data_IF_230044495665
#
_entry.id   IF_230044495665
#
_cell.length_a   1.000
_cell.length_b   1.000
_cell.length_c   1.000
_cell.angle_alpha   90.00
_cell.angle_beta   90.00
_cell.angle_gamma   90.00
#
_symmetry.space_group_name_H-M   'P 1'
#
loop_
_entity.id
_entity.type
_entity.pdbx_description
1 polymer ?
#
# COMPACT_ATOMS: atom_id res chain seq x y z
N UNK A 1 -21.63 -51.35 10.54
CA UNK A 1 -21.84 -51.87 9.23
C UNK A 1 -22.31 -49.92 8.71
N UNK A 2 -21.74 -50.30 7.73
CA UNK A 2 -21.81 -49.58 6.20
C UNK A 2 -21.69 -47.97 6.63
N UNK A 3 -20.31 -47.40 6.56
CA UNK A 3 -20.05 -46.60 4.97
C UNK A 3 -20.79 -45.29 5.20
N UNK A 4 -19.82 -44.32 5.49
CA UNK A 4 -20.07 -43.09 4.65
C UNK A 4 -18.64 -42.85 4.60
N UNK A 5 -17.49 -43.30 4.07
CA UNK A 5 -15.97 -42.01 3.67
C UNK A 5 -16.04 -42.33 2.09
N UNK A 6 -16.19 -41.50 1.77
CA UNK A 6 -15.38 -40.44 0.11
C UNK A 6 -16.15 -40.21 -0.35
N UNK A 7 -15.77 -38.84 -0.23
CA UNK A 7 -15.81 -37.96 -1.46
C UNK A 7 -15.11 -36.30 -1.31
N UNK A 8 -13.87 -36.92 -1.40
CA UNK A 8 -12.80 -35.64 -1.34
C UNK A 8 -12.17 -35.49 -2.36
N UNK A 9 -13.03 -34.41 -3.13
CA UNK A 9 -13.27 -34.09 -4.94
C UNK A 9 -11.69 -33.33 -4.93
N UNK A 10 -10.77 -33.13 -5.71
CA UNK A 10 -9.26 -32.71 -5.78
C UNK A 10 -9.22 -31.09 -5.59
N UNK A 11 -9.08 -30.42 -4.82
CA UNK A 11 -8.96 -29.39 -4.69
C UNK A 11 -8.69 -27.94 -6.01
N UNK A 12 -9.20 -27.36 -6.57
CA UNK A 12 -8.73 -26.84 -7.66
C UNK A 12 -7.80 -26.24 -7.55
N UNK A 13 -7.21 -25.46 -8.49
CA UNK A 13 -6.25 -24.21 -8.20
C UNK A 13 -7.03 -23.19 -8.07
N UNK A 14 -7.02 -22.71 -7.38
CA UNK A 14 -7.43 -21.23 -7.32
C UNK A 14 -6.88 -20.47 -8.33
N UNK A 15 -7.42 -19.71 -9.33
CA UNK A 15 -6.89 -18.93 -10.53
C UNK A 15 -6.53 -17.43 -9.78
N UNK A 16 -5.84 -17.10 -10.13
CA UNK A 16 -5.49 -15.57 -9.73
C UNK A 16 -6.60 -14.73 -10.90
N UNK A 17 -7.15 -14.37 -10.03
CA UNK A 17 -8.47 -13.48 -10.55
C UNK A 17 -7.41 -12.22 -10.83
N UNK A 18 -7.07 -11.79 -11.71
CA UNK A 18 -6.66 -10.07 -12.11
C UNK A 18 -7.21 -9.28 -12.87
N UNK A 19 -8.33 -8.33 -12.35
CA UNK A 19 -8.67 -7.41 -12.76
C UNK A 19 -8.34 -6.93 -13.77
N UNK A 20 -8.38 -7.15 -14.96
CA UNK A 20 -7.72 -6.45 -16.72
C UNK A 20 -8.99 -5.17 -16.30
N UNK A 21 -8.35 -4.13 -16.20
CA UNK A 21 -8.81 -2.57 -16.47
C UNK A 21 -8.59 -2.35 -17.70
N UNK A 22 -8.19 -2.68 -19.13
CA UNK A 22 -7.62 -2.29 -19.96
C UNK A 22 -9.22 -1.92 -21.31
N UNK A 23 -8.76 -0.32 -21.11
CA UNK A 23 -9.76 0.42 -22.23
C UNK A 23 -8.81 0.36 -23.42
N UNK A 24 -8.33 -0.36 -24.09
CA UNK A 24 -7.99 -0.35 -25.54
C UNK A 24 -8.36 0.46 -26.44
N UNK A 25 -8.24 1.72 -27.26
CA UNK A 25 -8.80 1.94 -28.00
C UNK A 25 -8.62 0.62 -29.30
N UNK A 26 -10.02 0.86 -30.20
CA UNK A 26 -9.87 -0.42 -31.14
C UNK A 26 -9.70 -0.26 -32.56
N UNK A 27 -8.59 -0.84 -32.71
CA UNK A 27 -7.82 -1.11 -34.22
C UNK A 27 -8.81 -0.62 -35.12
N UNK A 28 -10.17 -0.51 -35.22
CA UNK A 28 -11.32 0.33 -35.97
C UNK A 28 -10.98 1.27 -35.87
N UNK A 29 -11.11 2.28 -35.20
CA UNK A 29 -10.91 3.85 -34.72
C UNK A 29 -9.66 4.49 -35.66
N UNK A 30 -8.59 3.53 -35.24
CA UNK A 30 -7.27 3.84 -36.06
C UNK A 30 -7.06 3.61 -37.07
N UNK A 31 -8.06 2.92 -37.90
CA UNK A 31 -7.91 2.80 -39.69
C UNK A 31 -8.68 3.93 -40.23
N UNK A 32 -10.03 4.59 -39.35
CA UNK A 32 -11.01 5.43 -40.37
C UNK A 32 -10.29 7.23 -40.15
N UNK A 33 -9.27 7.32 -39.43
CA UNK A 33 -7.82 8.29 -39.50
C UNK A 33 -6.81 8.33 -40.76
N UNK A 34 -6.60 7.91 -41.86
CA UNK A 34 -6.14 7.53 -42.78
C UNK A 34 -6.31 7.90 -43.86
N UNK A 35 -7.27 8.37 -44.75
CA UNK A 35 -7.82 8.27 -45.42
C UNK A 35 -7.90 9.91 -46.12
N UNK A 36 -7.04 10.82 -46.44
CA UNK A 36 -7.35 11.96 -47.26
C UNK A 36 -5.85 12.82 -46.40
N UNK A 37 -4.89 12.47 -47.43
CA UNK A 37 -4.38 14.14 -48.08
C UNK A 37 -3.18 13.37 -48.95
N UNK A 38 -3.06 13.46 -50.06
CA UNK A 38 -2.08 13.34 -51.55
C UNK A 38 -2.16 14.78 -51.78
N UNK A 39 -0.41 15.31 -51.67
CA UNK A 39 -0.48 16.24 -52.24
C UNK A 39 0.46 17.37 -51.73
N UNK A 40 1.89 17.34 -51.47
CA UNK A 40 2.84 18.67 -51.61
C UNK A 40 4.10 18.55 -51.10
N UNK A 41 4.99 18.12 -51.86
CA UNK A 41 6.45 18.21 -51.55
C UNK A 41 7.26 19.26 -51.26
N UNK A 42 7.66 19.59 -50.03
CA UNK A 42 8.33 20.54 -49.48
C UNK A 42 9.49 19.70 -49.20
N UNK A 43 10.66 20.41 -49.06
CA UNK A 43 11.78 19.79 -48.70
C UNK A 43 12.28 20.48 -47.48
N UNK A 44 11.45 20.36 -46.43
CA UNK A 44 11.99 20.48 -45.10
C UNK A 44 12.52 19.63 -43.70
N UNK A 45 13.61 19.71 -43.42
CA UNK A 45 14.46 18.58 -42.43
C UNK A 45 12.90 18.46 -41.15
N UNK A 46 12.16 17.81 -41.14
CA UNK A 46 11.48 17.49 -39.99
C UNK A 46 12.00 16.35 -39.31
N UNK A 47 12.65 17.49 -38.48
CA UNK A 47 13.31 16.53 -36.86
C UNK A 47 11.61 16.10 -36.53
N UNK A 48 11.28 14.30 -36.45
CA UNK A 48 10.12 14.19 -35.82
C UNK A 48 11.08 13.75 -34.56
N UNK A 49 10.34 14.45 -33.35
CA UNK A 49 10.55 14.25 -32.22
C UNK A 49 11.01 12.10 -32.66
N UNK A 50 11.66 11.73 -32.14
CA UNK A 50 12.18 10.18 -32.12
C UNK A 50 11.38 9.98 -30.57
N UNK A 51 10.08 9.98 -30.55
CA UNK A 51 9.66 9.44 -29.22
C UNK A 51 10.09 8.12 -29.17
N UNK A 52 11.32 7.97 -28.10
CA UNK A 52 12.03 6.69 -27.80
C UNK A 52 10.54 5.89 -27.03
N UNK A 53 10.73 4.38 -27.70
CA UNK A 53 9.57 3.56 -27.35
C UNK A 53 9.59 3.76 -26.01
N UNK A 54 9.05 3.92 -25.26
CA UNK A 54 8.37 4.35 -23.70
C UNK A 54 8.41 2.50 -23.08
N UNK A 55 9.60 2.00 -21.89
CA UNK A 55 9.82 1.35 -21.65
C UNK A 55 8.54 0.49 -20.67
N UNK A 56 8.28 -0.35 -20.83
CA UNK A 56 6.98 -1.06 -20.54
C UNK A 56 7.44 -1.41 -18.97
N UNK A 57 6.61 -1.09 -18.12
CA UNK A 57 7.13 -1.69 -16.46
C UNK A 57 5.69 -1.62 -15.67
N UNK A 58 5.66 -3.28 -14.84
CA UNK A 58 4.37 -3.55 -14.09
C UNK A 58 4.93 -3.17 -12.49
N UNK A 59 3.99 -2.63 -12.23
CA UNK A 59 4.13 -1.93 -10.81
C UNK A 59 2.98 -2.45 -9.72
N UNK A 60 3.15 -4.11 -9.18
CA UNK A 60 2.11 -4.04 -8.10
C UNK A 60 1.89 -3.41 -6.86
N UNK A 61 1.08 -3.32 -6.20
CA UNK A 61 0.79 -2.19 -4.92
C UNK A 61 -0.44 -2.90 -4.13
N UNK A 62 -0.18 -2.60 -2.76
CA UNK A 62 -1.58 -2.91 -2.04
C UNK A 62 -2.88 -2.18 -2.49
N UNK A 63 -4.57 -2.66 -3.30
CA UNK A 63 -5.24 -1.97 -3.60
C UNK A 63 -5.91 -0.83 -1.88
N UNK A 64 -5.20 -0.86 -1.00
CA UNK A 64 -5.47 0.26 -0.15
C UNK A 64 -5.56 1.64 -0.47
N UNK A 65 -7.04 2.15 -0.10
CA UNK A 65 -7.21 3.97 -0.51
C UNK A 65 -5.75 4.70 -0.48
N UNK A 66 -5.54 4.44 0.70
CA UNK A 66 -4.32 5.19 0.43
C UNK A 66 -3.25 5.09 0.44
N UNK A 67 -2.76 3.59 0.48
CA UNK A 67 -1.84 3.35 -1.00
C UNK A 67 -1.71 3.67 -1.71
N UNK A 68 -2.69 4.04 -2.44
CA UNK A 68 -2.91 4.17 -3.85
C UNK A 68 -2.31 5.20 -4.18
N UNK A 69 -2.90 6.09 -3.54
CA UNK A 69 -2.79 7.82 -3.80
C UNK A 69 -1.28 8.29 -4.93
N UNK A 70 -0.52 8.04 -4.21
CA UNK A 70 1.08 8.45 -4.88
C UNK A 70 1.13 8.05 -6.30
N UNK A 71 0.49 6.75 -6.62
CA UNK A 71 0.93 5.77 -7.67
C UNK A 71 0.11 6.29 -9.18
N UNK A 72 -1.31 6.58 -8.43
CA UNK A 72 -2.39 6.99 -9.34
C UNK A 72 -1.93 8.47 -9.46
N UNK A 73 -1.83 9.44 -8.89
CA UNK A 73 -1.80 11.12 -8.90
C UNK A 73 -0.46 11.11 -9.31
N UNK A 74 0.80 10.24 -9.55
CA UNK A 74 1.64 10.10 -10.72
C UNK A 74 1.74 10.03 -11.63
N UNK A 75 0.31 8.56 -11.82
CA UNK A 75 0.17 8.18 -13.50
C UNK A 75 -1.00 8.90 -14.17
N UNK A 76 -1.59 9.98 -13.43
CA UNK A 76 -2.73 10.84 -14.12
C UNK A 76 -1.94 12.13 -13.91
N UNK A 77 -1.00 12.34 -13.45
CA UNK A 77 -0.41 13.61 -13.61
C UNK A 77 0.84 13.85 -14.62
N UNK A 78 1.24 12.19 -15.20
CA UNK A 78 1.44 11.92 -16.53
C UNK A 78 3.00 11.76 -16.40
N UNK A 79 3.53 11.93 -15.30
CA UNK A 79 4.57 11.70 -14.57
C UNK A 79 5.71 10.44 -14.83
N UNK A 80 5.09 9.50 -15.16
CA UNK A 80 6.05 8.29 -15.44
C UNK A 80 6.19 8.52 -17.17
N UNK A 81 5.00 9.11 -18.18
CA UNK A 81 5.47 9.11 -19.21
C UNK A 81 6.49 10.05 -19.47
N UNK A 82 6.55 11.12 -18.93
CA UNK A 82 7.66 12.30 -18.70
C UNK A 82 9.00 11.90 -18.65
N UNK A 83 9.16 10.47 -17.69
CA UNK A 83 10.59 9.82 -17.64
C UNK A 83 10.80 8.26 -18.52
N UNK A 84 10.40 8.76 -19.25
CA UNK A 84 10.06 7.74 -20.18
C UNK A 84 9.54 5.97 -20.39
N UNK A 85 8.46 6.17 -19.37
CA UNK A 85 7.78 5.02 -18.37
C UNK A 85 6.51 4.67 -19.25
N UNK A 86 6.30 3.52 -19.49
CA UNK A 86 4.74 3.10 -20.06
C UNK A 86 4.71 2.44 -18.48
N UNK A 87 4.03 2.76 -17.38
CA UNK A 87 3.82 2.22 -15.88
C UNK A 87 2.52 1.46 -16.19
N UNK A 88 2.41 -0.03 -16.07
CA UNK A 88 1.59 -0.64 -15.98
C UNK A 88 0.84 -0.75 -14.53
N UNK A 89 -0.25 -0.29 -13.61
CA UNK A 89 -0.44 -0.15 -12.44
C UNK A 89 -1.45 -1.56 -11.89
N UNK A 90 -0.60 -2.34 -11.66
CA UNK A 90 -1.52 -3.72 -11.14
C UNK A 90 -1.94 -3.56 -9.60
N UNK A 91 -3.03 -3.93 -9.41
CA UNK A 91 -3.74 -3.70 -7.97
C UNK A 91 -3.37 -5.03 -7.43
N UNK A 92 -3.25 -5.28 -6.35
CA UNK A 92 -3.54 -6.95 -5.72
C UNK A 92 -4.31 -6.61 -3.95
N UNK A 93 -4.62 -8.03 -3.78
CA UNK A 93 -5.44 -7.52 -2.51
C UNK A 93 -4.27 -7.49 -0.93
N UNK A 94 -3.42 -7.00 -1.20
CA UNK A 94 -2.03 -6.32 -0.18
C UNK A 94 -0.95 -6.49 -0.26
N UNK A 95 0.21 -6.12 1.18
CA UNK A 95 1.44 -6.08 0.12
C UNK A 95 2.18 -7.43 -0.08
N UNK A 96 1.59 -8.72 1.09
CA UNK A 96 2.29 -9.89 0.58
C UNK A 96 1.94 -10.64 -1.06
N UNK A 97 0.82 -10.22 -1.36
CA UNK A 97 0.46 -10.49 -2.94
C UNK A 97 1.08 -9.93 -3.80
N UNK A 98 1.52 -8.24 -3.70
CA UNK A 98 2.42 -7.63 -4.65
C UNK A 98 3.68 -8.81 -4.23
N UNK A 99 4.49 -8.54 -3.44
CA UNK A 99 5.13 -9.37 -3.40
C UNK A 99 5.72 -10.59 -4.04
N UNK A 100 4.77 -11.43 -3.48
CA UNK A 100 4.57 -12.85 -4.40
C UNK A 100 4.76 -12.65 -5.93
N UNK A 101 3.91 -11.65 -6.39
CA UNK A 101 3.84 -11.52 -7.75
C UNK A 101 5.23 -10.67 -8.21
N UNK A 102 6.02 -10.15 -7.35
CA UNK A 102 7.50 -9.59 -8.19
C UNK A 102 8.28 -10.78 -7.56
N UNK A 103 8.37 -11.86 -6.64
CA UNK A 103 9.21 -12.94 -6.68
C UNK A 103 8.98 -13.86 -7.16
N UNK A 104 7.77 -13.83 -8.10
CA UNK A 104 7.20 -14.73 -9.35
C UNK A 104 7.38 -14.57 -10.76
N UNK A 105 8.07 -13.07 -10.70
CA UNK A 105 8.42 -12.46 -11.93
C UNK A 105 7.10 -11.94 -13.04
N UNK A 106 6.03 -12.04 -12.15
CA UNK A 106 4.79 -11.51 -12.72
C UNK A 106 4.90 -9.86 -12.77
N UNK A 107 5.84 -9.59 -12.45
CA UNK A 107 5.58 -7.53 -12.05
C UNK A 107 7.21 -7.60 -12.36
N UNK A 108 7.65 -6.41 -12.39
CA UNK A 108 8.61 -5.81 -12.16
C UNK A 108 8.95 -5.36 -10.71
N UNK A 109 7.96 -4.27 -10.17
CA UNK A 109 8.26 -3.72 -8.77
C UNK A 109 6.71 -4.81 -8.16
N UNK A 110 7.27 -4.45 -7.09
CA UNK A 110 6.26 -3.80 -5.77
C UNK A 110 5.83 -2.81 -4.77
N UNK A 111 5.02 -2.27 -4.59
CA UNK A 111 4.97 -0.96 -3.82
C UNK A 111 4.12 -1.48 -2.87
N UNK A 112 4.98 -1.30 -1.99
CA UNK A 112 4.18 -2.27 -0.70
C UNK A 112 4.27 -1.92 1.32
N UNK A 113 3.99 -2.10 2.21
CA UNK A 113 4.79 -1.95 3.49
C UNK A 113 6.08 -2.08 4.19
N UNK A 114 7.15 -1.71 4.62
CA UNK A 114 8.06 -2.46 5.02
C UNK A 114 7.94 -3.69 5.94
N UNK A 115 6.96 -3.22 6.56
CA UNK A 115 6.48 -4.43 7.35
C UNK A 115 6.85 -6.17 6.16
N UNK A 116 5.77 -5.61 5.30
CA UNK A 116 5.64 -7.20 4.00
C UNK A 116 6.81 -7.23 3.45
N UNK A 117 7.74 -6.07 2.91
CA UNK A 117 9.04 -6.67 2.67
C UNK A 117 9.83 -7.06 3.89
N UNK A 118 9.58 -6.76 4.85
CA UNK A 118 10.99 -7.88 6.43
C UNK A 118 10.68 -9.60 6.20
N UNK A 119 9.01 -9.25 5.89
CA UNK A 119 8.45 -10.82 6.28
C UNK A 119 8.86 -11.50 5.01
N UNK A 120 8.38 -10.82 3.76
CA UNK A 120 8.75 -11.67 2.52
C UNK A 120 10.17 -12.09 2.65
N UNK A 121 11.50 -11.11 2.77
CA UNK A 121 12.30 -11.16 3.17
C UNK A 121 12.91 -12.29 3.95
N UNK A 122 12.77 -12.02 5.18
CA UNK A 122 12.92 -13.24 6.38
C UNK A 122 12.69 -14.78 5.48
N UNK A 123 11.43 -15.06 4.74
CA UNK A 123 10.84 -15.80 4.27
C UNK A 123 11.77 -16.78 2.86
N UNK A 124 12.77 -15.99 2.76
CA UNK A 124 13.84 -16.17 1.33
C UNK A 124 13.63 -15.28 0.28
N UNK A 125 12.67 -14.49 -0.03
CA UNK A 125 12.94 -13.61 -0.92
C UNK A 125 13.57 -12.93 -0.94
N UNK A 126 14.70 -12.84 -2.43
CA UNK A 126 15.78 -11.55 -2.99
C UNK A 126 15.59 -10.62 -3.30
N UNK A 127 15.32 -9.69 -2.31
CA UNK A 127 14.29 -8.82 -2.90
C UNK A 127 15.29 -7.09 -1.83
N UNK A 128 15.10 -6.28 -2.70
CA UNK A 128 15.74 -5.01 -2.06
C UNK A 128 14.75 -3.74 -2.25
N UNK A 129 14.71 -2.75 -1.02
CA UNK A 129 13.66 -1.63 -1.35
C UNK A 129 14.68 -0.12 -1.80
N UNK A 130 14.36 0.07 -2.79
CA UNK A 130 15.04 1.37 -3.18
C UNK A 130 13.93 2.91 -3.37
N UNK A 131 12.95 3.23 -2.50
CA UNK A 131 12.27 4.17 -2.67
C UNK A 131 11.03 4.15 -1.27
N UNK A 132 11.17 5.45 -0.84
CA UNK A 132 9.71 5.46 -0.06
C UNK A 132 8.78 6.06 -1.11
N UNK A 133 7.86 6.14 -0.24
CA UNK A 133 6.30 6.80 -0.75
C UNK A 133 5.28 6.78 -0.04
N UNK A 134 5.45 6.46 1.32
CA UNK A 134 4.69 6.54 2.04
C UNK A 134 5.37 6.56 3.78
N UNK A 135 5.06 7.59 4.76
CA UNK A 135 5.63 7.22 5.73
C UNK A 135 3.80 6.81 6.93
N UNK A 136 4.19 6.34 8.04
CA UNK A 136 3.56 6.08 9.45
C UNK A 136 2.63 4.88 8.82
N UNK A 137 2.17 4.22 9.71
CA UNK A 137 1.06 2.91 9.40
C UNK A 137 -0.73 3.51 9.24
N UNK A 138 -0.77 3.22 8.02
CA UNK A 138 -2.01 3.20 7.44
C UNK A 138 -3.14 2.85 8.47
N UNK A 139 -2.78 2.72 10.02
CA UNK A 139 -3.96 1.58 10.63
C UNK A 139 -4.32 2.56 12.18
N UNK A 140 -5.99 2.39 12.05
CA UNK A 140 -5.87 3.04 14.05
C UNK A 140 -6.46 2.13 14.89
N UNK A 141 -6.65 1.97 15.66
CA UNK A 141 -7.18 0.93 16.55
C UNK A 141 -8.37 1.87 17.37
N UNK A 142 -9.42 1.35 16.67
CA UNK A 142 -10.92 1.67 17.26
C UNK A 142 -12.02 0.25 18.07
N UNK A 143 -12.57 1.04 19.01
CA UNK A 143 -13.28 0.19 19.83
C UNK A 143 -14.82 -0.04 18.43
N UNK A 144 -15.18 -1.16 19.12
CA UNK A 144 -16.76 -1.04 19.24
C UNK A 144 -17.45 0.45 19.78
N UNK A 145 -18.57 0.91 19.23
CA UNK A 145 -19.32 1.88 19.36
C UNK A 145 -19.71 1.09 21.03
N UNK A 146 -20.35 -0.22 21.62
CA UNK A 146 -21.00 -0.07 22.33
C UNK A 146 -20.30 -0.59 23.55
N UNK A 147 -18.42 -0.30 23.04
CA UNK A 147 -17.61 -0.99 24.22
C UNK A 147 -16.62 0.65 24.30
N UNK A 148 -16.80 1.54 23.79
CA UNK A 148 -16.29 3.34 23.72
C UNK A 148 -16.01 3.54 25.46
N UNK A 149 -16.58 3.72 25.65
CA UNK A 149 -16.89 4.10 27.34
C UNK A 149 -16.07 3.27 28.07
N UNK A 150 -15.85 1.71 27.89
CA UNK A 150 -15.34 0.93 29.13
C UNK A 150 -13.52 0.70 28.39
N UNK A 151 -13.38 0.58 27.46
CA UNK A 151 -12.38 0.64 26.43
C UNK A 151 -11.75 1.86 26.21
N UNK A 152 -10.89 2.66 27.11
CA UNK A 152 -10.38 4.06 26.93
C UNK A 152 -8.58 4.17 26.70
N UNK A 153 -7.89 2.54 26.56
CA UNK A 153 -7.11 2.45 26.30
C UNK A 153 -6.03 0.83 25.96
N UNK A 154 -4.87 1.12 25.18
CA UNK A 154 -4.67 -0.37 24.94
C UNK A 154 -4.63 -1.28 26.31
N UNK A 155 -4.45 -0.78 27.42
CA UNK A 155 -4.25 -1.30 28.76
C UNK A 155 -5.82 -2.29 28.86
N UNK A 156 -7.15 -2.28 28.67
CA UNK A 156 -8.33 -2.21 28.53
C UNK A 156 -9.02 -3.27 27.49
N UNK A 157 -7.51 -3.70 26.87
CA UNK A 157 -7.84 -4.80 25.67
C UNK A 157 -7.48 -6.36 26.44
N UNK A 158 -7.15 -6.79 27.74
CA UNK A 158 -7.00 -8.01 28.05
C UNK A 158 -8.55 -8.51 28.39
N UNK A 159 -8.38 -10.05 27.92
CA UNK A 159 -9.96 -11.02 27.05
C UNK A 159 -10.69 -10.35 26.21
N UNK A 160 -10.16 -9.28 25.75
CA UNK A 160 -11.25 -8.80 24.79
C UNK A 160 -11.10 -9.43 22.98
N UNK A 161 -12.02 -9.27 22.10
CA UNK A 161 -11.17 -9.55 20.72
C UNK A 161 -11.24 -9.03 19.64
N UNK A 162 -9.87 -8.65 19.30
CA UNK A 162 -9.69 -7.79 18.37
C UNK A 162 -9.22 -8.00 17.13
N UNK A 163 -9.62 -7.43 15.63
CA UNK A 163 -9.59 -7.36 14.76
C UNK A 163 -8.69 -7.07 13.76
N UNK A 164 -8.36 -8.03 13.14
CA UNK A 164 -7.08 -7.72 12.23
C UNK A 164 -7.35 -7.92 10.79
N UNK A 165 -5.99 -7.53 9.71
CA UNK A 165 -6.73 -7.82 8.36
C UNK A 165 -6.60 -9.56 8.20
N UNK A 166 -5.02 -9.98 9.14
CA UNK A 166 -4.22 -11.34 9.18
C UNK A 166 -3.49 -11.24 10.17
N UNK A 167 -3.11 -12.28 10.38
CA UNK A 167 -2.47 -12.77 11.67
C UNK A 167 -0.70 -12.41 10.76
N UNK A 168 0.35 -11.74 11.53
CA UNK A 168 1.30 -12.04 10.23
C UNK A 168 1.25 -10.56 9.68
N UNK A 169 0.07 -9.91 9.15
CA UNK A 169 0.21 -8.51 8.47
C UNK A 169 0.78 -7.34 9.21
N UNK A 170 1.12 -6.22 8.87
CA UNK A 170 1.27 -4.81 9.59
C UNK A 170 0.49 -4.51 10.48
N UNK A 171 -0.80 -4.19 10.22
CA UNK A 171 -1.93 -4.12 11.24
C UNK A 171 -2.00 -5.21 12.82
N UNK A 172 -1.46 -6.26 12.42
CA UNK A 172 -1.05 -7.22 13.75
C UNK A 172 -0.02 -7.10 14.48
N UNK A 173 1.20 -6.96 13.47
CA UNK A 173 2.86 -6.59 14.30
C UNK A 173 2.03 -5.53 14.99
N UNK A 174 1.56 -4.17 14.26
CA UNK A 174 1.33 -3.20 15.26
C UNK A 174 0.21 -3.41 16.46
N UNK A 175 -0.72 -4.21 16.29
CA UNK A 175 -1.16 -4.30 17.67
C UNK A 175 -0.70 -4.84 18.39
N UNK A 176 0.41 -5.70 18.15
CA UNK A 176 1.29 -6.86 19.15
C UNK A 176 2.28 -6.01 20.25
N UNK A 177 2.50 -5.12 19.01
CA UNK A 177 3.59 -3.78 19.67
C UNK A 177 2.65 -2.85 20.87
N UNK A 178 1.93 -2.83 19.97
CA UNK A 178 0.62 -1.75 21.18
C UNK A 178 0.93 -2.32 22.73
N UNK A 179 0.40 -3.71 22.34
CA UNK A 179 0.23 -4.72 23.62
C UNK A 179 1.35 -4.78 24.48
N UNK A 180 2.53 -4.86 24.01
CA UNK A 180 3.42 -5.08 24.64
C UNK A 180 3.84 -3.85 25.10
N UNK A 181 4.04 -2.38 24.35
CA UNK A 181 4.27 -1.32 25.29
C UNK A 181 3.24 -1.25 26.23
N UNK A 182 1.51 -1.60 26.23
CA UNK A 182 1.07 -1.11 27.57
C UNK A 182 1.36 -2.47 28.53
N UNK A 183 1.89 -3.44 28.41
CA UNK A 183 1.80 -4.58 29.20
C UNK A 183 1.55 -5.55 29.30
N UNK A 184 -0.12 -5.55 28.68
CA UNK A 184 -0.60 -6.38 27.79
C UNK A 184 0.10 -7.79 27.65
N UNK A 185 -0.38 -8.88 28.42
CA UNK A 185 0.03 -10.17 27.63
C UNK A 185 -0.41 -10.65 26.05
N UNK A 186 -0.24 -10.21 24.99
CA UNK A 186 -0.68 -10.79 23.69
C UNK A 186 -1.29 -11.92 23.82
N UNK A 187 -1.33 -13.09 24.29
CA UNK A 187 -1.90 -14.04 24.57
C UNK A 187 -3.33 -13.91 25.14
N UNK A 188 -3.73 -13.34 26.01
CA UNK A 188 -4.66 -12.78 26.99
C UNK A 188 -5.66 -12.05 25.95
N UNK A 189 -5.32 -11.91 24.23
CA UNK A 189 -6.15 -11.17 23.90
C UNK A 189 -6.37 -11.91 22.41
N UNK A 190 -8.21 -12.11 22.23
CA UNK A 190 -8.31 -13.33 20.47
C UNK A 190 -8.26 -12.41 19.51
N UNK A 191 -7.66 -12.69 18.96
CA UNK A 191 -7.19 -12.00 17.43
C UNK A 191 -8.22 -12.81 16.61
N UNK A 192 -9.58 -12.18 15.83
CA UNK A 192 -9.95 -12.31 14.93
C UNK A 192 -9.85 -12.06 13.78
N UNK A 193 -9.29 -12.97 12.33
CA UNK A 193 -8.97 -12.30 11.38
C UNK A 193 -10.30 -12.42 10.41
N UNK A 194 -10.72 -11.23 10.36
CA UNK A 194 -12.41 -10.81 9.14
C UNK A 194 -11.83 -10.07 7.60
N UNK A 195 -10.56 -9.70 7.57
CA UNK A 195 -10.14 -9.21 6.38
C UNK A 195 -11.06 -8.07 5.87
N UNK A 196 -11.67 -7.91 4.65
CA UNK A 196 -12.70 -6.68 4.45
C UNK A 196 -13.70 -6.09 5.25
N UNK A 197 -14.36 -7.14 6.03
CA UNK A 197 -15.19 -7.29 7.06
C UNK A 197 -15.45 -6.36 8.28
N UNK A 198 -14.09 -6.02 8.39
CA UNK A 198 -13.68 -5.54 9.93
C UNK A 198 -14.53 -4.08 10.31
N UNK A 199 -14.74 -3.23 9.44
CA UNK A 199 -15.60 -2.45 9.52
C UNK A 199 -17.40 -2.99 10.51
N UNK A 200 -17.74 -3.72 9.37
CA UNK A 200 -18.94 -4.05 9.71
C UNK A 200 -19.13 -5.19 11.28
N UNK A 201 -17.56 -6.07 11.51
CA UNK A 201 -18.02 -6.53 12.73
C UNK A 201 -17.63 -5.82 13.97
N UNK A 202 -17.16 -4.54 13.53
CA UNK A 202 -16.40 -3.90 14.62
C UNK A 202 -17.80 -2.97 14.99
N UNK A 203 -18.73 -2.26 13.89
CA UNK A 203 -19.85 -1.13 14.00
C UNK A 203 -21.16 -1.73 14.58
N UNK A 204 -21.33 -4.17 14.55
CA UNK A 204 -21.96 -4.40 15.44
C UNK A 204 -21.84 -4.78 16.09
N UNK A 205 -20.96 -4.99 16.90
CA UNK A 205 -20.16 -5.59 18.32
C UNK A 205 -19.94 -6.95 18.03
N UNK A 206 -19.45 -7.59 17.21
CA UNK A 206 -19.21 -8.53 16.75
C UNK A 206 -17.05 -8.89 17.22
N UNK A 207 -16.79 -7.79 17.45
CA UNK A 207 -15.37 -7.83 17.63
C UNK A 207 -15.56 -6.58 18.91
N UNK A 208 -14.59 -6.40 19.47
CA UNK A 208 -14.40 -5.76 20.94
C UNK A 208 -13.98 -4.22 20.32
N UNK A 209 -12.45 -4.42 19.61
CA UNK A 209 -12.27 -3.33 19.23
C UNK A 209 -11.29 -4.35 17.70
N UNK A 210 -10.57 -3.34 16.85
CA UNK A 210 -10.22 -3.41 15.54
C UNK A 210 -8.78 -2.87 15.05
N UNK A 211 -8.00 -3.26 14.17
CA UNK A 211 -6.85 -2.37 13.20
C UNK A 211 -7.61 -1.77 12.17
N UNK A 212 -8.39 -0.75 12.28
CA UNK A 212 -9.01 -0.47 10.46
C UNK A 212 -8.12 1.04 9.81
N UNK A 213 -8.72 0.89 8.43
CA UNK A 213 -7.93 2.19 7.75
C UNK A 213 -9.25 2.74 7.51
N UNK A 214 -8.81 4.54 7.14
CA UNK A 214 -9.95 5.35 6.13
C UNK A 214 -10.54 4.42 4.98
N UNK A 215 -11.67 4.39 4.73
CA UNK A 215 -12.76 4.97 5.54
C UNK A 215 -13.60 4.80 6.61
N UNK A 216 -13.26 3.75 7.31
CA UNK A 216 -13.55 2.18 8.47
C UNK A 216 -13.45 3.46 9.57
N UNK A 217 -12.34 4.21 9.69
CA UNK A 217 -11.85 4.59 10.74
C UNK A 217 -13.12 5.83 11.33
N UNK A 218 -12.96 6.56 9.79
CA UNK A 218 -14.02 7.94 10.35
C UNK A 218 -15.76 7.58 10.52
N UNK A 219 -16.26 6.58 9.30
CA UNK A 219 -17.35 5.45 9.63
C UNK A 219 -17.50 5.11 11.21
N UNK A 220 -16.42 4.58 11.92
CA UNK A 220 -16.59 4.39 13.04
C UNK A 220 -16.84 5.44 14.04
N UNK A 221 -16.04 6.38 13.83
CA UNK A 221 -15.85 7.66 14.54
C UNK A 221 -17.43 8.05 14.60
N UNK A 222 -18.03 8.66 13.94
CA UNK A 222 -19.32 8.96 13.33
C UNK A 222 -20.67 7.96 14.15
N UNK A 223 -20.01 7.07 14.48
CA UNK A 223 -21.38 5.95 14.97
C UNK A 223 -20.95 5.70 16.46
N UNK A 224 -19.91 6.52 17.21
CA UNK A 224 -19.52 7.32 18.62
C UNK A 224 -18.18 6.12 18.76
N UNK A 225 -18.01 5.52 18.24
CA UNK A 225 -16.16 4.21 18.38
C UNK A 225 -15.27 5.35 18.94
N UNK A 226 -14.50 4.69 19.74
CA UNK A 226 -13.23 5.95 20.30
C UNK A 226 -12.29 5.30 19.71
N UNK A 227 -11.14 6.14 19.24
CA UNK A 227 -9.98 5.94 18.38
C UNK A 227 -8.41 5.77 20.09
N UNK A 228 -8.36 4.70 20.26
CA UNK A 228 -7.00 4.44 21.03
C UNK A 228 -5.82 4.74 20.42
N UNK A 229 -5.65 4.72 19.34
CA UNK A 229 -4.53 5.01 18.60
C UNK A 229 -4.59 5.30 16.95
N UNK A 230 -3.95 6.16 16.73
CA UNK A 230 -4.25 6.59 14.90
C UNK A 230 -2.62 6.05 14.95
N UNK A 231 -2.12 5.35 14.48
CA UNK A 231 -0.98 5.15 13.45
C UNK A 231 -0.67 6.17 12.21
N UNK A 232 -1.67 6.55 11.67
CA UNK A 232 -1.79 7.89 11.10
C UNK A 232 -1.43 9.15 10.89
N UNK A 233 -1.97 9.25 12.22
CA UNK A 233 -1.31 10.74 13.07
C UNK A 233 -0.15 11.12 13.64
N UNK A 234 0.70 12.08 13.43
CA UNK A 234 1.80 12.47 13.82
C UNK A 234 2.42 12.88 15.04
N UNK A 235 1.31 13.15 16.07
CA UNK A 235 1.15 12.94 16.99
C UNK A 235 1.29 11.79 18.22
N UNK A 236 0.16 10.91 17.84
CA UNK A 236 -0.23 9.27 18.36
C UNK A 236 1.52 8.64 17.93
N UNK A 237 2.14 9.05 16.25
CA UNK A 237 2.71 7.79 15.49
C UNK A 237 4.58 8.35 16.87
N UNK A 238 4.26 9.92 17.18
CA UNK A 238 5.28 10.15 18.08
C UNK A 238 5.58 9.63 19.53
N UNK A 239 4.09 9.05 20.07
CA UNK A 239 4.04 8.97 21.25
C UNK A 239 3.96 7.51 21.70
N UNK A 240 3.90 6.59 20.48
CA UNK A 240 3.47 5.04 20.28
C UNK A 240 4.67 4.57 19.55
N UNK A 241 5.21 4.70 18.86
CA UNK A 241 6.51 4.49 17.70
C UNK A 241 7.58 5.27 18.54
N UNK A 242 7.49 6.08 18.84
CA UNK A 242 9.03 7.29 19.11
C UNK A 242 9.42 8.13 17.99
N UNK A 243 8.72 8.06 16.93
CA UNK A 243 9.14 8.99 16.12
C UNK A 243 8.50 8.75 14.55
N UNK A 244 9.37 9.29 13.46
CA UNK A 244 9.15 8.67 12.34
C UNK A 244 9.14 6.97 12.25
N UNK A 245 8.71 6.96 11.32
CA UNK A 245 8.04 5.19 10.62
C UNK A 245 8.35 5.11 9.15
N UNK A 246 8.81 4.08 8.66
CA UNK A 246 8.55 3.91 7.02
C UNK A 246 7.63 2.87 6.95
N UNK A 247 6.75 3.58 6.00
CA UNK A 247 5.56 2.37 5.90
C UNK A 247 5.52 2.08 3.94
N UNK A 248 5.19 3.03 3.29
CA UNK A 248 5.23 2.40 1.74
C UNK A 248 6.65 2.98 1.02
N UNK A 249 6.67 1.51 -0.12
CA UNK A 249 7.81 2.02 -0.58
C UNK A 249 8.04 1.23 -1.85
N UNK A 250 8.67 1.30 -2.40
CA UNK A 250 9.01 0.40 -4.04
C UNK A 250 10.31 -0.29 -3.51
N UNK A 251 9.75 -2.05 -3.68
CA UNK A 251 11.01 -3.12 -4.03
C UNK A 251 11.15 -3.65 -4.82
N UNK A 252 12.46 -3.93 -5.22
CA UNK A 252 12.76 -4.94 -6.57
C UNK A 252 13.24 -6.18 -6.22
N UNK A 253 14.04 -7.10 -7.37
CA UNK A 253 14.46 -8.18 -7.38
C UNK A 253 16.02 -7.98 -6.95
N UNK A 254 16.56 -7.97 -5.64
CA UNK A 254 17.93 -8.16 -5.91
C UNK A 254 18.83 -7.84 -7.27
N UNK A 255 19.24 -8.83 -7.91
CA UNK A 255 19.20 -9.38 -9.10
C UNK A 255 19.54 -8.60 -10.16
N UNK A 256 18.04 -7.54 -10.28
CA UNK A 256 18.21 -6.84 -11.25
C UNK A 256 18.76 -5.10 -11.03
N UNK A 257 19.05 -5.30 -9.37
CA UNK A 257 19.46 -3.83 -9.28
C UNK A 257 20.75 -3.05 -10.30
N UNK A 258 21.81 -3.64 -10.95
CA UNK A 258 22.71 -3.34 -11.58
C UNK A 258 22.05 -2.77 -13.14
N UNK A 259 21.24 -4.41 -13.73
CA UNK A 259 20.75 -4.53 -14.92
C UNK A 259 19.62 -2.52 -14.96
N UNK A 260 18.56 -2.98 -14.40
CA UNK A 260 17.88 -1.90 -14.22
C UNK A 260 17.76 -0.74 -13.66
N UNK A 261 18.76 -0.23 -12.93
CA UNK A 261 19.51 0.91 -12.50
C UNK A 261 18.83 2.10 -13.06
N UNK A 262 19.04 2.30 -14.45
CA UNK A 262 18.22 3.49 -14.68
C UNK A 262 16.94 3.94 -14.84
N UNK A 263 16.24 2.84 -14.94
CA UNK A 263 14.51 2.45 -15.10
C UNK A 263 13.93 2.70 -13.58
N UNK A 264 14.84 2.42 -11.96
CA UNK A 264 14.65 2.48 -11.00
C UNK A 264 14.95 3.84 -10.84
N UNK A 265 15.91 4.37 -11.14
CA UNK A 265 16.39 5.67 -11.35
C UNK A 265 15.16 7.05 -11.93
N UNK A 266 14.71 6.78 -13.33
CA UNK A 266 13.77 7.28 -13.93
C UNK A 266 12.19 6.84 -13.11
N UNK A 267 11.34 5.83 -12.34
CA UNK A 267 10.44 5.58 -11.60
C UNK A 267 10.56 6.10 -10.25
N UNK A 268 11.61 5.98 -9.55
CA UNK A 268 12.21 7.06 -8.37
C UNK A 268 11.36 8.85 -8.65
N UNK A 269 11.78 9.16 -10.18
CA UNK A 269 11.85 10.79 -10.13
C UNK A 269 10.54 10.81 -10.26
N UNK A 270 10.21 9.86 -11.59
CA UNK A 270 8.27 10.18 -11.55
C UNK A 270 7.46 10.37 -10.37
N UNK A 271 7.53 8.91 -9.18
CA UNK A 271 7.14 8.73 -8.00
C UNK A 271 7.66 9.92 -7.30
N UNK A 272 8.81 10.60 -7.22
CA UNK A 272 9.33 11.60 -6.91
C UNK A 272 8.59 13.07 -6.61
N UNK A 273 8.04 13.35 -8.15
CA UNK A 273 7.22 14.27 -8.58
C UNK A 273 5.71 13.90 -8.56
N UNK A 274 5.22 13.02 -8.54
CA UNK A 274 4.29 12.37 -7.71
C UNK A 274 4.04 12.92 -6.81
N UNK A 275 4.53 12.54 -5.83
CA UNK A 275 4.66 12.82 -3.93
C UNK A 275 4.61 14.31 -4.00
N UNK A 276 5.29 15.39 -4.59
CA UNK A 276 5.50 16.76 -4.32
C UNK A 276 3.82 17.25 -5.10
N UNK A 277 3.41 16.28 -5.67
CA UNK A 277 2.04 16.41 -6.54
C UNK A 277 0.80 16.18 -5.48
N UNK A 278 1.24 15.61 -4.77
CA UNK A 278 0.03 15.05 -3.76
C UNK A 278 0.59 16.44 -2.91
N UNK A 279 1.42 16.80 -2.65
CA UNK A 279 1.95 17.70 -1.44
C UNK A 279 1.00 18.99 -1.98
N UNK A 280 1.46 19.73 -2.73
CA UNK A 280 0.69 20.78 -3.20
C UNK A 280 -0.45 21.02 -4.25
N UNK A 281 -0.87 19.91 -4.42
CA UNK A 281 -2.80 20.04 -5.01
C UNK A 281 -3.80 19.68 -3.93
N UNK A 282 -4.70 20.22 -4.47
CA UNK A 282 -5.95 20.31 -3.57
C UNK A 282 -6.18 19.08 -3.46
N UNK A 283 -7.11 18.62 -2.32
CA UNK A 283 -7.87 17.61 -2.09
C UNK A 283 -8.65 16.82 -2.86
N UNK A 284 -9.55 18.17 -3.33
CA UNK A 284 -10.35 17.34 -4.24
C UNK A 284 -9.86 16.84 -5.63
N UNK A 285 -9.14 17.96 -5.90
CA UNK A 285 -8.01 17.71 -7.48
C UNK A 285 -7.30 16.29 -7.20
N UNK A 286 -6.89 16.11 -6.11
CA UNK A 286 -6.09 14.14 -6.27
C UNK A 286 -7.57 13.23 -6.19
N UNK A 287 -8.11 13.54 -5.66
CA UNK A 287 -9.46 12.72 -5.60
C UNK A 287 -10.15 12.60 -6.97
N UNK A 288 -10.11 13.81 -8.02
CA UNK A 288 -10.24 14.05 -9.29
C UNK A 288 -9.87 13.12 -10.09
N UNK A 289 -8.08 13.08 -9.93
CA UNK A 289 -6.99 12.15 -10.16
C UNK A 289 -7.20 10.41 -10.21
N UNK A 290 -8.32 9.72 -8.81
CA UNK A 290 -8.31 8.60 -8.77
C UNK A 290 -9.05 8.02 -9.58
N UNK A 291 -8.81 6.78 -9.89
CA UNK A 291 -10.18 6.20 -10.38
C UNK A 291 -11.12 5.73 -9.62
N UNK A 292 -12.30 5.80 -10.05
CA UNK A 292 -13.73 5.57 -9.47
C UNK A 292 -13.80 4.47 -8.70
N UNK A 293 -13.60 3.53 -9.08
CA UNK A 293 -13.21 2.27 -8.50
C UNK A 293 -13.03 1.92 -7.49
N UNK A 294 -11.79 2.69 -6.96
CA UNK A 294 -11.30 2.67 -5.73
C UNK A 294 -12.16 3.23 -4.75
N UNK A 295 -12.61 4.20 -5.21
CA UNK A 295 -13.64 5.39 -4.23
C UNK A 295 -14.53 4.45 -3.41
N UNK A 296 -13.98 4.23 -2.41
CA UNK A 296 -15.32 3.44 -1.79
C UNK A 296 -16.29 3.76 -1.07
N UNK A 297 -17.89 3.63 -1.97
CA UNK A 297 -18.93 3.92 -1.80
C UNK A 297 -19.48 5.35 -2.56
N UNK A 298 -18.64 5.93 -3.40
CA UNK A 298 -18.28 6.95 -4.52
C UNK A 298 -18.10 8.17 -3.17
N UNK A 299 -17.96 8.74 -2.19
CA UNK A 299 -17.87 9.44 -1.43
C UNK A 299 -16.74 10.26 -1.76
N UNK A 300 -16.64 11.14 -2.57
CA UNK A 300 -15.46 11.87 -3.11
C UNK A 300 -15.13 12.97 -2.02
N UNK A 301 -16.18 13.74 -1.21
CA UNK A 301 -15.91 14.54 -0.31
C UNK A 301 -15.79 13.70 1.00
N UNK A 302 -15.54 12.62 1.26
CA UNK A 302 -14.92 12.02 2.46
C UNK A 302 -13.21 11.84 2.46
N UNK A 303 -13.02 11.26 1.19
CA UNK A 303 -12.12 11.15 0.55
C UNK A 303 -11.07 12.26 0.56
N UNK A 304 -12.00 13.39 -0.17
CA UNK A 304 -11.61 14.72 0.47
C UNK A 304 -11.08 15.10 1.51
N UNK A 305 -11.76 15.19 2.32
CA UNK A 305 -11.43 15.36 3.52
C UNK A 305 -10.44 14.54 4.55
N UNK A 306 -10.19 12.91 4.27
CA UNK A 306 -9.55 12.13 4.44
C UNK A 306 -8.03 12.51 3.94
N UNK A 307 -7.84 13.12 3.13
CA UNK A 307 -6.39 13.46 2.41
C UNK A 307 -6.17 14.48 3.09
N UNK A 308 -7.17 16.13 3.42
CA UNK A 308 -6.52 17.32 3.51
C UNK A 308 -5.67 16.53 5.45
N UNK A 309 -6.84 16.06 6.06
CA UNK A 309 -6.53 15.63 7.24
C UNK A 309 -5.13 14.33 7.41
N UNK A 310 -4.66 13.84 6.59
CA UNK A 310 -3.43 13.25 7.06
C UNK A 310 -2.24 12.98 5.18
N UNK A 311 -2.82 13.73 4.48
CA UNK A 311 -1.46 13.53 3.45
C UNK A 311 -0.26 14.29 3.75
N UNK A 312 -0.61 15.03 4.99
CA UNK A 312 1.22 16.07 5.32
C UNK A 312 1.89 14.77 6.05
N UNK A 313 1.02 14.43 7.18
CA UNK A 313 1.64 12.98 7.60
C UNK A 313 2.34 12.23 7.03
N UNK A 314 1.53 11.19 5.99
CA UNK A 314 1.90 9.98 5.17
C UNK A 314 2.60 9.91 4.07
N UNK A 315 2.35 11.19 3.08
CA UNK A 315 3.00 11.21 2.34
C UNK A 315 4.88 12.35 2.42
N UNK A 316 5.37 11.57 2.00
CA UNK A 316 6.94 12.68 2.17
C UNK A 316 6.85 13.68 0.91
N UNK A 317 7.65 14.39 0.48
CA UNK A 317 8.18 15.15 -0.55
C UNK A 317 9.27 15.14 -1.40
N UNK A 318 10.17 13.71 -1.01
CA UNK A 318 10.88 13.06 -1.94
C UNK A 318 10.81 11.60 -1.43
N UNK A 319 11.42 10.56 -2.48
CA UNK A 319 11.28 9.30 -1.96
C UNK A 319 12.85 9.04 -1.31
N UNK A 320 13.41 9.30 -1.06
CA UNK A 320 14.75 9.10 -0.32
C UNK A 320 14.17 8.42 0.95
N UNK A 321 15.04 7.28 1.60
CA UNK A 321 14.39 5.94 2.42
C UNK A 321 15.29 6.85 3.84
N UNK A 322 14.20 6.92 4.84
CA UNK A 322 14.82 7.03 6.09
C UNK A 322 15.10 5.72 7.33
N UNK A 323 16.48 5.62 6.98
CA UNK A 323 16.85 4.13 7.06
C UNK A 323 16.41 4.10 9.35
N UNK A 324 16.73 5.43 10.01
CA UNK A 324 16.42 5.42 11.07
C UNK A 324 15.11 4.83 11.82
N UNK A 325 14.17 5.39 10.65
CA UNK A 325 12.31 5.04 10.84
C UNK A 325 12.74 3.60 10.34
N UNK A 326 13.37 3.46 9.26
CA UNK A 326 13.09 2.11 8.51
C UNK A 326 13.71 0.95 10.06
N UNK A 327 14.81 1.07 10.84
CA UNK A 327 15.17 0.68 12.14
C UNK A 327 14.06 0.59 12.43
N UNK A 328 13.38 1.58 13.23
CA UNK A 328 12.48 1.41 14.05
C UNK A 328 10.98 0.39 13.55
N UNK A 329 10.71 0.29 12.03
CA UNK A 329 9.85 -1.02 11.83
C UNK A 329 10.54 -2.20 12.36
N UNK A 330 11.55 -2.44 11.81
CA UNK A 330 12.38 -3.60 12.16
C UNK A 330 11.97 -3.93 13.97
N UNK A 331 12.44 -3.01 14.44
CA UNK A 331 12.02 -2.95 16.10
C UNK A 331 10.70 -3.13 16.56
N UNK A 332 9.69 -2.50 15.65
CA UNK A 332 8.67 -2.96 15.97
C UNK A 332 8.30 -4.73 16.01
N UNK A 333 8.76 -4.68 14.47
CA UNK A 333 8.12 -6.10 14.46
C UNK A 333 9.40 -7.40 15.03
N UNK A 334 10.18 -7.02 15.81
CA UNK A 334 10.89 -8.04 16.69
C UNK A 334 10.61 -7.89 18.04
N UNK A 335 9.67 -6.99 18.57
CA UNK A 335 8.64 -6.88 19.77
C UNK A 335 7.69 -7.81 19.61
N UNK A 336 6.95 -7.79 18.37
CA UNK A 336 5.82 -8.48 18.09
C UNK A 336 6.09 -9.50 17.49
N UNK A 337 7.07 -10.09 18.18
CA UNK A 337 7.93 -11.52 18.02
C UNK A 337 8.24 -12.15 16.18
N UNK A 338 8.16 -10.97 15.20
CA UNK A 338 8.01 -11.20 14.39
C UNK A 338 9.00 -11.61 13.25
N UNK A 339 9.65 -12.55 12.43
CA UNK A 339 10.43 -13.10 11.75
C UNK A 339 11.61 -11.85 10.86
N UNK A 340 10.84 -10.87 10.55
CA UNK A 340 10.95 -9.34 10.18
C UNK A 340 12.08 -8.43 11.73
N UNK A 341 11.71 -8.93 12.79
CA UNK A 341 13.02 -8.44 13.45
C UNK A 341 14.24 -8.24 13.31
N UNK A 342 14.34 -9.74 13.43
CA UNK A 342 15.93 -9.87 13.01
C UNK A 342 16.61 -9.96 11.72
N UNK A 343 16.31 -9.49 10.85
CA UNK A 343 16.17 -8.29 9.40
C UNK A 343 17.42 -7.33 9.41
N UNK A 344 18.58 -7.61 9.02
CA UNK A 344 19.85 -6.51 9.12
C UNK A 344 19.25 -5.59 7.90
N UNK A 345 19.15 -4.11 8.22
CA UNK A 345 18.47 -3.54 7.19
C UNK A 345 19.51 -3.29 5.75
N UNK A 346 21.13 -2.85 6.06
CA UNK A 346 21.49 -3.29 5.07
C UNK A 346 21.37 -4.40 3.48
N UNK A 347 20.72 -5.21 4.20
CA UNK A 347 20.63 -6.05 3.51
C UNK A 347 19.20 -6.10 2.59
N UNK A 348 18.24 -5.49 3.03
CA UNK A 348 16.92 -5.07 2.44
C UNK A 348 16.47 -3.60 1.74
N UNK A 349 18.05 -3.05 2.21
CA UNK A 349 17.41 -1.81 1.25
C UNK A 349 18.49 -1.01 0.12
N UNK A 350 18.78 -0.20 -0.59
CA UNK A 350 19.46 0.53 -2.14
C UNK A 350 19.41 1.98 -1.87
N UNK A 351 19.81 2.08 -1.12
CA UNK A 351 19.50 3.91 -1.15
C UNK A 351 20.46 4.70 -2.23
N UNK A 352 21.21 3.62 -2.61
CA UNK A 352 22.27 4.39 -3.60
C UNK A 352 21.25 4.59 -4.85
N UNK A 353 20.04 4.13 -5.33
CA UNK A 353 18.82 4.14 -6.16
C UNK A 353 18.76 5.44 -6.50
N UNK A 354 18.54 5.68 -5.18
CA UNK A 354 17.66 7.53 -5.53
C UNK A 354 18.96 8.66 -4.88
N UNK A 355 19.42 8.52 -4.64
CA UNK A 355 20.91 9.51 -4.05
C UNK A 355 21.80 9.53 -5.09
#
# INVERSE_FOLDING_TARGET
MSDCCNDLGPLGREEVDVLHVSRGVSRRDFLRGAAGAAGLTAIGGLVSPVWGQQKRVRLAFCSQLLCVVPYEATRAAGFFAEEGLDVELVYTRGGSAALQALNGGAVDYAATSFDAALNAFSNGADIVRFASTGRLPLFALATSPDLADEIKGVEALEGRTIGVSALGNADHAFMLYLLERAGVDPDSVEFATVGTNLYDAIRLGQLDAGMVQEPALTLLQERGSRVLVNGMDIDDANEYLGGAYEFMGVATRRGELEERNDEMQALARALGKGLRFVQSTTPERLVESLPSEIITGGDRDRLANTLERYRESLYPTAVDMNLDAMQRVIDVNRAAGGRGGNVDLDRIVAPEVVG
#
